data_IF_769016239506
#
_entry.id   IF_769016239506
#
_cell.length_a   1.000
_cell.length_b   1.000
_cell.length_c   1.000
_cell.angle_alpha   90.00
_cell.angle_beta   90.00
_cell.angle_gamma   90.00
#
_symmetry.space_group_name_H-M   'P 1'
#
loop_
_entity.id
_entity.type
_entity.pdbx_description
1 polymer ?
#
# COMPACT_ATOMS: atom_id res chain seq x y z
N UNK A 1 -5.56 -23.39 38.70
CA UNK A 1 -5.00 -23.70 37.50
C UNK A 1 -5.39 -22.95 36.83
N UNK A 2 -4.64 -21.74 36.55
CA UNK A 2 -4.57 -20.01 35.68
C UNK A 2 -4.11 -21.26 34.50
N UNK A 3 -5.10 -20.85 32.98
CA UNK A 3 -4.98 -21.08 31.78
C UNK A 3 -4.34 -20.39 31.27
N UNK A 4 -3.19 -20.08 30.91
CA UNK A 4 -2.46 -19.04 30.22
C UNK A 4 -2.58 -18.65 29.01
N UNK A 5 -3.39 -17.96 28.80
CA UNK A 5 -3.67 -17.26 27.30
C UNK A 5 -2.47 -16.73 26.48
N UNK A 6 -1.68 -17.46 25.83
CA UNK A 6 -0.77 -17.23 24.70
C UNK A 6 -0.97 -16.12 23.53
N UNK A 7 -0.42 -14.85 23.76
CA UNK A 7 -1.31 -13.95 22.81
C UNK A 7 -1.18 -14.83 21.19
N UNK A 8 -2.00 -13.73 20.35
CA UNK A 8 -1.83 -14.57 18.57
C UNK A 8 -0.52 -13.88 18.36
N UNK A 9 0.51 -14.60 17.64
CA UNK A 9 1.23 -14.37 17.10
C UNK A 9 1.25 -13.42 16.08
N UNK A 10 2.05 -11.74 15.87
CA UNK A 10 1.59 -10.91 15.15
C UNK A 10 2.88 -10.96 14.36
N UNK A 11 2.68 -10.30 13.39
CA UNK A 11 3.43 -10.40 11.53
C UNK A 11 3.76 -11.55 11.50
N UNK A 12 3.41 -11.82 10.35
CA UNK A 12 4.28 -12.17 8.85
C UNK A 12 5.33 -11.60 8.47
N UNK A 13 6.36 -11.60 9.19
CA UNK A 13 7.72 -11.14 8.48
C UNK A 13 8.50 -12.20 7.68
N UNK A 14 8.92 -12.06 6.37
CA UNK A 14 9.67 -13.77 5.84
C UNK A 14 10.62 -12.86 6.74
N UNK A 15 11.24 -14.55 7.01
CA UNK A 15 12.32 -14.89 8.15
C UNK A 15 13.35 -14.70 7.53
N UNK A 16 13.72 -14.41 6.26
CA UNK A 16 14.87 -13.71 6.35
C UNK A 16 15.34 -11.87 6.01
N UNK A 17 14.03 -11.47 6.33
CA UNK A 17 14.79 -10.18 7.06
C UNK A 17 14.39 -9.96 7.73
N UNK A 18 15.35 -8.99 8.38
CA UNK A 18 15.44 -8.91 10.05
C UNK A 18 14.90 -7.46 10.37
N UNK A 19 13.72 -7.05 9.48
CA UNK A 19 12.90 -6.11 10.37
C UNK A 19 11.71 -6.62 10.34
N UNK A 20 11.11 -5.22 11.57
CA UNK A 20 10.19 -6.09 12.66
C UNK A 20 8.65 -6.13 12.00
N UNK A 21 8.40 -5.21 10.71
CA UNK A 21 7.55 -4.81 9.88
C UNK A 21 7.66 -4.94 8.25
N UNK A 22 6.76 -5.33 7.79
CA UNK A 22 6.53 -5.53 6.36
C UNK A 22 5.88 -4.80 5.64
N UNK A 23 5.81 -3.88 4.57
CA UNK A 23 4.63 -2.89 4.08
C UNK A 23 4.80 -3.16 2.43
N UNK A 24 3.55 -3.31 1.99
CA UNK A 24 3.55 -3.92 0.48
C UNK A 24 2.84 -2.43 0.05
N UNK A 25 3.32 -1.66 -0.87
CA UNK A 25 2.71 -0.54 -0.87
C UNK A 25 2.75 0.12 -2.65
N UNK A 26 1.32 0.85 -3.29
CA UNK A 26 1.02 0.80 -4.77
C UNK A 26 2.41 1.67 -5.34
N UNK A 27 2.93 1.76 -6.39
CA UNK A 27 4.26 2.47 -6.62
C UNK A 27 4.16 3.91 -6.73
N UNK A 28 3.11 4.66 -6.83
CA UNK A 28 2.47 5.68 -7.14
C UNK A 28 2.85 5.94 -5.29
N UNK A 29 2.96 5.57 -4.56
CA UNK A 29 3.68 5.98 -3.47
C UNK A 29 4.89 5.86 -2.45
N UNK A 30 5.90 5.27 -3.86
CA UNK A 30 7.44 5.25 -3.47
C UNK A 30 7.88 6.43 -3.15
N UNK A 31 8.40 7.47 -3.94
CA UNK A 31 8.83 8.62 -3.45
C UNK A 31 8.50 8.89 -2.24
N UNK A 32 7.23 9.19 -1.52
CA UNK A 32 6.54 9.77 -0.16
C UNK A 32 6.77 8.97 0.95
N UNK A 33 6.55 7.22 0.24
CA UNK A 33 7.31 6.30 1.49
C UNK A 33 8.74 6.30 1.99
N UNK A 34 9.74 6.67 0.92
CA UNK A 34 11.19 6.66 0.76
C UNK A 34 11.46 7.94 1.17
N UNK A 35 11.11 8.87 1.05
CA UNK A 35 12.05 10.22 1.25
C UNK A 35 11.16 11.06 2.97
N UNK A 36 9.89 10.34 2.92
CA UNK A 36 9.40 11.24 4.09
C UNK A 36 9.07 10.19 5.54
N UNK A 37 7.78 8.94 4.83
CA UNK A 37 7.54 8.61 5.69
C UNK A 37 8.27 7.42 6.70
N UNK A 38 9.16 6.36 5.51
CA UNK A 38 10.19 5.93 6.30
C UNK A 38 10.99 6.41 7.69
N UNK A 39 11.50 7.26 6.88
CA UNK A 39 12.93 8.26 8.01
C UNK A 39 12.30 8.48 9.09
N UNK A 40 10.95 9.18 8.95
CA UNK A 40 9.98 9.69 9.98
C UNK A 40 9.51 8.50 11.21
N UNK A 41 8.88 7.72 10.43
CA UNK A 41 8.62 5.90 11.31
C UNK A 41 9.38 5.86 12.16
N UNK A 42 10.95 5.70 11.63
CA UNK A 42 12.07 5.12 11.72
C UNK A 42 12.26 6.00 13.21
N UNK A 43 12.88 7.17 12.69
CA UNK A 43 13.04 8.12 14.06
C UNK A 43 11.91 8.39 15.06
N UNK A 44 10.94 7.97 15.07
CA UNK A 44 9.58 8.12 16.23
C UNK A 44 9.70 7.00 17.14
N UNK A 45 10.07 5.66 15.99
CA UNK A 45 9.83 4.46 16.58
C UNK A 45 11.11 3.08 16.56
N UNK A 46 11.89 3.60 16.23
CA UNK A 46 13.70 2.65 15.99
C UNK A 46 13.18 1.47 14.74
N UNK A 47 11.93 1.24 14.69
CA UNK A 47 11.70 -0.01 13.66
C UNK A 47 12.37 0.47 12.16
N UNK A 48 12.83 -1.08 11.91
CA UNK A 48 12.82 -0.80 10.47
C UNK A 48 11.95 -1.57 10.02
N UNK A 49 11.51 -1.35 8.39
CA UNK A 49 10.01 -1.54 7.41
C UNK A 49 11.24 -1.82 6.55
N UNK A 50 10.58 -2.89 5.74
CA UNK A 50 10.87 -3.88 4.56
C UNK A 50 9.63 -3.31 4.06
N UNK A 51 10.14 -2.74 2.67
CA UNK A 51 9.48 -2.38 1.73
C UNK A 51 9.19 -2.65 0.30
N UNK A 52 8.08 -3.06 0.07
CA UNK A 52 8.25 -3.70 -1.65
C UNK A 52 7.27 -2.49 -1.74
N UNK A 53 7.30 -1.68 -3.31
CA UNK A 53 6.81 -0.58 -3.84
C UNK A 53 6.34 -1.17 -5.52
N UNK A 54 4.97 -1.54 -5.45
CA UNK A 54 5.27 -2.48 -6.99
C UNK A 54 3.23 -1.67 -7.60
N UNK A 55 2.96 -2.17 -8.60
CA UNK A 55 1.96 -1.86 -9.35
C UNK A 55 0.76 -2.77 -8.56
N UNK A 56 -0.35 -2.45 -7.46
CA UNK A 56 -1.09 -3.21 -6.84
C UNK A 56 -1.58 -4.61 -7.35
N UNK A 57 -1.78 -4.80 -8.51
CA UNK A 57 -1.77 -6.21 -9.04
C UNK A 57 -0.85 -7.27 -8.93
N UNK A 58 0.56 -6.50 -8.71
CA UNK A 58 1.59 -7.50 -8.97
C UNK A 58 1.91 -7.68 -6.96
N UNK A 59 1.60 -6.67 -6.21
CA UNK A 59 1.48 -6.65 -4.86
C UNK A 59 -0.05 -8.37 -4.01
N UNK A 60 -0.78 -8.28 -5.39
CA UNK A 60 -1.77 -8.99 -5.11
C UNK A 60 -1.81 -10.26 -5.28
N UNK A 61 -0.67 -10.92 -6.52
CA UNK A 61 -0.30 -11.80 -6.37
C UNK A 61 0.65 -12.42 -5.32
N UNK A 62 1.06 -11.23 -4.93
CA UNK A 62 2.41 -12.17 -3.99
C UNK A 62 1.67 -12.54 -2.66
N UNK A 63 0.50 -11.83 -2.45
CA UNK A 63 -0.72 -12.23 -1.44
C UNK A 63 -1.28 -13.36 -1.70
N UNK A 64 -1.76 -13.63 -3.09
CA UNK A 64 -2.46 -14.42 -3.64
C UNK A 64 -1.53 -15.84 -3.49
N UNK A 65 -0.22 -15.80 -3.95
CA UNK A 65 0.88 -16.19 -3.53
C UNK A 65 1.42 -17.09 -2.12
N UNK A 66 1.12 -16.48 -1.08
CA UNK A 66 0.87 -16.70 0.49
C UNK A 66 1.83 -15.32 0.80
N UNK A 67 2.11 -14.34 0.24
CA UNK A 67 2.84 -13.16 1.14
C UNK A 67 2.30 -12.77 2.22
N UNK A 68 2.22 -12.30 3.49
CA UNK A 68 1.25 -11.61 4.47
C UNK A 68 1.93 -10.01 5.29
N UNK A 69 2.16 -9.50 4.30
CA UNK A 69 2.53 -8.21 5.05
C UNK A 69 1.81 -7.34 5.58
N UNK A 70 2.54 -6.83 6.96
CA UNK A 70 2.07 -6.45 8.18
C UNK A 70 1.52 -5.03 7.84
N UNK A 71 1.13 -4.62 6.69
CA UNK A 71 0.62 -3.36 5.99
C UNK A 71 0.38 -3.51 4.12
N UNK A 72 -0.87 -3.26 4.03
CA UNK A 72 -0.54 -3.37 2.46
C UNK A 72 -1.82 -1.69 2.54
N UNK A 73 -0.85 -1.18 1.45
CA UNK A 73 -1.78 0.05 1.07
C UNK A 73 -1.71 -0.18 -1.06
N UNK A 74 -3.06 -0.14 -1.28
CA UNK A 74 -3.29 -0.43 -2.29
C UNK A 74 -4.60 0.95 -3.21
N UNK A 75 -4.86 0.89 -4.21
CA UNK A 75 -5.19 1.55 -4.99
C UNK A 75 -6.88 0.77 -5.05
N UNK A 76 -7.93 1.49 -4.47
CA UNK A 76 -9.45 1.14 -4.20
C UNK A 76 -9.90 0.31 -5.01
N UNK A 77 -10.02 0.44 -6.23
CA UNK A 77 -10.85 -0.27 -7.17
C UNK A 77 -10.05 -1.98 -7.43
N UNK A 78 -8.33 -1.66 -6.99
CA UNK A 78 -8.35 -2.98 -7.14
C UNK A 78 -8.39 -4.50 -6.01
N UNK A 79 -8.72 -3.47 -4.49
CA UNK A 79 -8.62 -3.58 -3.16
C UNK A 79 -10.40 -4.49 -3.52
N UNK A 80 -11.16 -3.40 -4.11
CA UNK A 80 -12.60 -3.76 -4.30
C UNK A 80 -12.90 -4.93 -5.51
N UNK A 81 -11.92 -5.04 -6.34
CA UNK A 81 -11.76 -6.01 -7.43
C UNK A 81 -11.61 -7.84 -6.96
N UNK A 82 -10.55 -7.26 -5.78
CA UNK A 82 -10.23 -8.44 -5.10
C UNK A 82 -11.12 -8.90 -3.85
N UNK A 83 -11.95 -8.55 -4.07
CA UNK A 83 -12.57 -8.71 -2.46
C UNK A 83 -13.80 -10.40 -2.27
N UNK A 84 -13.55 -10.93 -3.36
CA UNK A 84 -13.84 -12.09 -3.34
C UNK A 84 -12.79 -13.33 -3.22
N UNK A 85 -11.65 -12.74 -3.32
CA UNK A 85 -10.25 -13.28 -2.62
C UNK A 85 -10.44 -13.36 -0.59
N UNK A 86 -11.32 -12.96 -0.31
CA UNK A 86 -11.41 -12.92 1.41
C UNK A 86 -9.92 -12.45 1.82
N UNK A 87 -9.06 -11.54 0.81
CA UNK A 87 -7.21 -11.34 1.88
C UNK A 87 -7.61 -9.73 2.84
N UNK A 88 -8.48 -9.45 1.97
CA UNK A 88 -8.39 -8.49 2.92
C UNK A 88 -10.49 -8.48 3.61
N UNK A 89 -10.43 -7.76 4.78
CA UNK A 89 -11.61 -6.74 4.93
C UNK A 89 -11.77 -5.43 5.00
N UNK A 90 -12.26 -5.35 3.58
CA UNK A 90 -13.01 -4.14 2.83
C UNK A 90 -13.17 -2.79 4.30
N UNK A 91 -14.41 -3.36 4.63
CA UNK A 91 -14.86 -2.73 5.33
C UNK A 91 -13.74 -1.73 6.48
N UNK A 92 -13.02 -2.83 6.81
CA UNK A 92 -11.71 -1.90 7.65
C UNK A 92 -10.95 -1.11 6.78
N UNK A 93 -10.76 -0.93 6.03
CA UNK A 93 -9.74 -0.47 4.88
C UNK A 93 -9.98 1.02 4.93
N UNK A 94 -9.04 1.95 5.43
CA UNK A 94 -9.27 3.20 5.26
C UNK A 94 -8.31 3.95 4.50
N UNK A 95 -9.22 5.09 3.72
CA UNK A 95 -8.35 5.90 2.49
C UNK A 95 -7.54 6.71 3.08
N UNK A 96 -6.47 6.73 2.79
CA UNK A 96 -5.44 7.14 3.43
C UNK A 96 -4.49 8.52 1.92
N UNK A 97 -4.68 8.39 1.01
CA UNK A 97 -4.06 9.51 0.06
C UNK A 97 -5.69 9.09 -1.16
N UNK A 98 -5.73 10.77 -2.16
CA UNK A 98 -5.76 10.61 -3.15
C UNK A 98 -5.21 10.69 -4.72
N UNK A 99 -5.36 9.83 -5.42
CA UNK A 99 -4.43 10.31 -6.42
C UNK A 99 -5.59 11.24 -7.77
N UNK A 100 -4.73 12.60 -8.70
CA UNK A 100 -5.62 12.29 -9.52
C UNK A 100 -4.61 12.22 -11.18
N UNK A 101 -5.85 12.31 -12.27
CA UNK A 101 -4.84 11.56 -13.27
C UNK A 101 -4.52 13.22 -14.08
N UNK A 102 -3.45 13.20 -14.53
CA UNK A 102 -3.59 14.70 -15.43
C UNK A 102 -2.58 14.25 -16.99
N UNK A 103 -2.27 15.19 -18.17
CA UNK A 103 -2.21 15.22 -19.12
C UNK A 103 -0.69 15.91 -18.56
N UNK A 104 0.51 15.42 -19.01
CA UNK A 104 1.88 16.13 -19.06
C UNK A 104 2.64 16.66 -20.32
N UNK A 105 2.35 17.91 -20.53
CA UNK A 105 3.15 18.29 -21.32
C UNK A 105 4.94 18.88 -21.43
N UNK A 106 5.43 18.63 -22.11
CA UNK A 106 6.87 18.91 -22.41
C UNK A 106 6.81 20.80 -21.91
N UNK A 107 7.89 21.09 -21.52
CA UNK A 107 7.77 22.46 -21.27
C UNK A 107 7.43 23.93 -22.26
N UNK A 108 7.93 23.15 -23.64
CA UNK A 108 7.31 23.67 -24.84
C UNK A 108 6.23 23.35 -25.48
N UNK A 109 5.24 22.47 -25.35
CA UNK A 109 4.30 22.06 -25.57
C UNK A 109 2.78 22.68 -25.00
N UNK A 110 2.16 22.67 -26.17
CA UNK A 110 0.74 23.61 -26.03
C UNK A 110 -0.29 22.61 -25.02
N UNK A 111 -0.78 22.98 -23.95
CA UNK A 111 -1.51 22.50 -23.16
C UNK A 111 -3.04 21.91 -23.98
N UNK A 112 -3.35 21.48 -23.40
CA UNK A 112 -5.16 20.65 -24.23
C UNK A 112 -5.88 21.66 -23.61
N UNK A 113 -6.68 22.26 -24.13
CA UNK A 113 -8.15 23.18 -23.84
C UNK A 113 -8.65 21.62 -22.90
N UNK A 114 -9.23 22.22 -21.50
CA UNK A 114 -10.13 21.09 -21.42
C UNK A 114 -11.63 21.21 -22.33
N UNK A 115 -11.97 19.97 -22.44
CA UNK A 115 -13.69 20.06 -23.24
C UNK A 115 -14.29 20.21 -22.14
N UNK A 116 -15.06 21.24 -22.02
CA UNK A 116 -16.18 21.13 -21.11
C UNK A 116 -16.76 20.09 -21.12
N UNK A 117 -16.81 18.94 -20.27
CA UNK A 117 -18.10 18.00 -20.38
C UNK A 117 -19.15 18.29 -19.72
N UNK A 118 -20.12 18.68 -21.21
CA UNK A 118 -21.32 18.59 -20.64
C UNK A 118 -22.11 17.50 -19.87
N UNK A 119 -22.40 17.95 -18.01
CA UNK A 119 -22.90 17.06 -17.51
C UNK A 119 -24.38 16.53 -18.43
N UNK A 120 -25.10 15.49 -18.56
CA UNK A 120 -26.25 15.08 -18.45
C UNK A 120 -27.19 15.00 -16.89
#
# INVERSE_FOLDING_TARGET
>A
MRVSSSPPNRAGSDPASGAALSLFCAVGLRKAVEEAILPAFRRATETVVDVVCEPTNLLLQRVEAGARPGVFVGTRGSLEASASSGFFDLPSCKPVVKSGIGVAVPPDGSIPVPVAQSLP
#
